data_IF_973861189665
#
_entry.id   IF_973861189665
#
_cell.length_a   1.000
_cell.length_b   1.000
_cell.length_c   1.000
_cell.angle_alpha   90.00
_cell.angle_beta   90.00
_cell.angle_gamma   90.00
#
_symmetry.space_group_name_H-M   'P 1'
#
loop_
_entity.id
_entity.type
_entity.pdbx_description
1 polymer ?
#
# COMPACT_ATOMS: atom_id res chain seq x y z
N UNK A 1 3.33 21.80 53.17
CA UNK A 1 2.97 21.56 51.68
C UNK A 1 1.51 20.75 51.55
N UNK A 2 0.67 21.36 51.07
CA UNK A 2 -0.96 21.22 51.11
C UNK A 2 -1.33 19.74 51.00
N UNK A 3 -1.87 18.78 51.41
CA UNK A 3 -2.20 17.72 50.83
C UNK A 3 -3.49 17.83 49.66
N UNK A 4 -3.88 18.68 49.42
CA UNK A 4 -4.67 19.56 47.99
C UNK A 4 -3.59 19.84 46.89
N UNK A 5 -2.58 20.45 47.03
CA UNK A 5 -1.69 21.08 45.84
C UNK A 5 -1.26 19.96 45.69
N UNK A 6 -0.87 18.67 46.13
CA UNK A 6 -0.04 17.52 45.70
C UNK A 6 -1.00 16.66 45.38
N UNK A 7 -1.96 16.35 45.70
CA UNK A 7 -3.29 15.66 44.71
C UNK A 7 -3.49 16.36 43.28
N UNK A 8 -3.75 17.47 43.59
CA UNK A 8 -4.01 18.68 42.15
C UNK A 8 -3.03 17.98 41.17
N UNK A 9 -1.70 18.15 41.14
CA UNK A 9 -0.21 18.31 40.68
C UNK A 9 -0.44 16.50 40.38
N UNK A 10 -0.62 15.78 40.95
CA UNK A 10 -0.87 14.39 40.68
C UNK A 10 -1.44 14.05 39.68
N UNK A 11 -2.90 14.66 39.70
CA UNK A 11 -4.06 14.14 38.71
C UNK A 11 -3.86 15.19 37.40
N UNK A 12 -3.12 16.11 37.39
CA UNK A 12 -2.67 17.07 36.08
C UNK A 12 -1.67 16.39 35.64
N UNK A 13 -0.69 15.50 36.20
CA UNK A 13 0.56 14.76 35.88
C UNK A 13 0.14 13.56 35.07
N UNK A 14 -0.85 12.90 35.58
CA UNK A 14 -1.62 11.53 35.38
C UNK A 14 -2.40 12.22 33.72
N UNK A 15 -2.79 13.24 34.09
CA UNK A 15 -3.79 13.24 32.67
C UNK A 15 -2.64 13.74 31.13
N UNK A 16 -1.64 14.70 31.82
CA UNK A 16 -0.51 14.96 31.02
C UNK A 16 0.10 13.86 30.04
N UNK A 17 0.33 12.64 31.14
CA UNK A 17 1.36 11.25 30.34
C UNK A 17 -0.02 10.62 29.47
N UNK A 18 -1.79 10.55 29.86
CA UNK A 18 -2.78 10.01 29.12
C UNK A 18 -2.38 10.71 27.97
N UNK A 19 -2.54 11.97 27.35
CA UNK A 19 -2.19 13.00 26.79
C UNK A 19 -1.27 12.57 25.56
N UNK A 20 -0.23 12.16 26.06
CA UNK A 20 1.43 11.94 25.61
C UNK A 20 1.27 10.45 25.34
N UNK A 21 0.63 9.29 25.93
CA UNK A 21 0.29 8.13 25.51
C UNK A 21 -0.41 8.13 24.35
N UNK A 22 -1.36 8.81 23.89
CA UNK A 22 -2.95 8.98 22.97
C UNK A 22 -1.86 9.34 21.99
N UNK A 23 -0.83 10.55 22.47
CA UNK A 23 -0.18 10.85 21.34
C UNK A 23 0.50 10.26 19.88
N UNK A 24 1.08 9.44 21.50
CA UNK A 24 2.83 8.41 20.40
C UNK A 24 1.99 7.45 20.14
N UNK A 25 0.34 6.70 20.43
CA UNK A 25 0.07 5.76 19.58
C UNK A 25 -0.91 6.18 18.66
N UNK A 26 -1.39 7.68 18.21
CA UNK A 26 -1.62 8.23 16.97
C UNK A 26 -0.74 8.06 16.03
N UNK A 27 0.33 8.54 16.59
CA UNK A 27 1.68 8.77 16.00
C UNK A 27 2.06 7.16 15.05
N UNK A 28 2.30 6.17 15.99
CA UNK A 28 2.21 5.31 15.42
C UNK A 28 2.04 4.22 14.60
N UNK A 29 0.29 4.76 14.64
CA UNK A 29 -0.67 4.19 13.94
C UNK A 29 -0.89 5.05 12.44
N UNK A 30 -0.27 6.44 12.26
CA UNK A 30 0.24 6.56 11.41
C UNK A 30 1.47 6.21 10.70
N UNK A 31 2.25 5.72 10.95
CA UNK A 31 3.60 5.62 10.95
C UNK A 31 3.12 4.30 9.99
N UNK A 32 2.64 3.21 10.55
CA UNK A 32 1.92 2.15 10.35
C UNK A 32 1.20 2.06 8.76
N UNK A 33 0.38 3.00 8.32
CA UNK A 33 -0.47 3.22 7.75
C UNK A 33 0.72 4.24 6.31
N UNK A 34 1.22 4.60 7.17
CA UNK A 34 2.27 5.24 6.07
C UNK A 34 3.46 3.73 5.15
N UNK A 35 3.59 3.15 5.84
CA UNK A 35 4.65 2.04 5.72
C UNK A 35 3.84 1.27 4.56
N UNK A 36 2.34 0.83 4.79
CA UNK A 36 2.14 0.05 3.95
C UNK A 36 1.57 0.51 2.93
N UNK A 37 0.70 1.68 3.07
CA UNK A 37 0.57 2.50 1.39
C UNK A 37 2.13 2.85 0.72
N UNK A 38 3.35 2.82 1.61
CA UNK A 38 4.48 3.05 0.34
C UNK A 38 4.82 1.32 -0.02
N UNK A 39 4.70 0.20 0.76
CA UNK A 39 4.79 -0.90 -0.08
C UNK A 39 4.54 -1.24 -0.54
N UNK A 40 2.51 -1.31 -0.67
CA UNK A 40 2.00 -0.84 -1.82
C UNK A 40 2.56 -0.55 -2.97
N UNK A 41 3.02 0.58 -2.61
CA UNK A 41 3.29 1.62 -4.34
C UNK A 41 4.80 0.52 -4.84
N UNK A 42 5.12 0.47 -3.94
CA UNK A 42 6.53 -0.38 -4.01
C UNK A 42 6.42 -1.60 -5.13
N UNK A 43 5.01 -2.62 -4.42
CA UNK A 43 4.97 -3.51 -5.14
C UNK A 43 4.00 -3.48 -6.47
N UNK A 44 3.50 -2.57 -6.73
CA UNK A 44 2.27 -2.55 -7.79
C UNK A 44 3.46 -1.72 -8.78
N UNK A 45 4.03 -1.12 -8.15
CA UNK A 45 5.51 -0.61 -9.44
C UNK A 45 6.61 -1.75 -9.79
N UNK A 46 6.69 -2.43 -9.12
CA UNK A 46 7.57 -4.30 -9.12
C UNK A 46 6.90 -4.48 -10.17
N UNK A 47 5.69 -4.70 -10.23
CA UNK A 47 4.43 -5.49 -10.56
C UNK A 47 4.79 -5.11 -12.03
N UNK A 48 4.34 -3.96 -12.06
CA UNK A 48 4.75 -2.86 -13.96
C UNK A 48 5.64 -3.02 -14.06
N UNK A 49 6.61 -3.02 -13.77
CA UNK A 49 8.21 -3.16 -13.87
C UNK A 49 8.28 -4.81 -14.82
N UNK A 50 7.89 -5.61 -13.73
CA UNK A 50 7.83 -7.02 -14.53
C UNK A 50 7.01 -7.39 -15.71
N UNK A 51 6.12 -6.84 -15.73
CA UNK A 51 4.86 -6.89 -16.79
C UNK A 51 5.85 -6.42 -18.13
N UNK A 52 6.47 -4.75 -18.03
CA UNK A 52 7.48 -4.35 -19.24
C UNK A 52 8.32 -5.58 -19.39
N UNK A 53 9.35 -6.23 -18.74
CA UNK A 53 10.35 -6.92 -18.55
C UNK A 53 9.85 -8.15 -19.71
N UNK A 54 8.67 -8.96 -19.30
CA UNK A 54 8.06 -9.79 -20.32
C UNK A 54 8.14 -9.06 -21.88
N UNK A 55 7.78 -7.85 -22.20
CA UNK A 55 7.66 -7.12 -23.24
C UNK A 55 8.64 -7.28 -24.01
N UNK A 56 9.67 -7.20 -23.28
CA UNK A 56 11.44 -7.06 -24.05
C UNK A 56 11.78 -8.27 -24.55
N UNK A 57 11.02 -9.90 -24.44
CA UNK A 57 11.16 -10.84 -24.52
C UNK A 57 10.24 -11.09 -26.84
N UNK A 58 10.73 -11.72 -27.57
CA UNK A 58 10.98 -11.85 -28.72
C UNK A 58 8.61 -11.78 -29.16
N UNK A 59 8.39 -12.33 -28.21
CA UNK A 59 7.08 -12.72 -28.27
C UNK A 59 6.12 -13.13 -26.83
N UNK A 60 5.23 -12.73 -26.37
CA UNK A 60 4.92 -13.03 -24.06
C UNK A 60 4.71 -14.43 -24.49
N UNK A 61 4.89 -15.56 -25.37
CA UNK A 61 4.73 -16.42 -24.82
C UNK A 61 6.14 -16.76 -24.05
N UNK A 62 7.57 -16.63 -24.71
CA UNK A 62 8.84 -16.67 -24.31
C UNK A 62 9.14 -15.63 -23.56
N UNK A 63 8.40 -14.93 -23.45
CA UNK A 63 8.49 -13.77 -22.32
C UNK A 63 8.38 -14.38 -20.56
N UNK A 64 7.33 -15.68 -20.86
CA UNK A 64 6.85 -16.27 -19.46
C UNK A 64 7.93 -17.30 -18.87
N UNK A 65 9.72 -17.06 -18.85
CA UNK A 65 10.51 -17.53 -18.16
C UNK A 65 10.21 -18.01 -16.95
N UNK A 66 10.91 -19.42 -16.46
CA UNK A 66 11.12 -19.98 -15.27
C UNK A 66 10.81 -18.76 -14.09
N UNK A 67 11.70 -18.06 -14.36
CA UNK A 67 12.49 -17.10 -13.35
C UNK A 67 11.54 -16.09 -13.49
N UNK A 68 10.89 -15.88 -14.59
CA UNK A 68 9.76 -14.82 -14.31
C UNK A 68 8.60 -15.19 -14.26
N UNK A 69 8.33 -16.16 -14.48
CA UNK A 69 6.92 -17.31 -13.45
C UNK A 69 7.09 -17.11 -12.16
N UNK A 70 8.39 -17.44 -11.33
CA UNK A 70 8.51 -17.66 -10.05
C UNK A 70 8.72 -16.25 -9.61
N UNK A 71 9.34 -14.75 -9.69
CA UNK A 71 9.00 -13.56 -9.32
C UNK A 71 7.79 -13.08 -9.72
N UNK A 72 7.18 -13.28 -10.07
CA UNK A 72 5.44 -12.52 -10.70
C UNK A 72 4.63 -13.27 -9.70
N UNK A 73 4.85 -15.06 -9.61
CA UNK A 73 4.16 -15.19 -8.36
C UNK A 73 4.15 -14.89 -7.11
N UNK A 74 5.97 -14.70 -6.47
CA UNK A 74 6.14 -14.45 -5.46
C UNK A 74 5.52 -12.61 -5.03
N UNK A 75 5.85 -11.83 -6.04
CA UNK A 75 5.08 -10.15 -5.98
C UNK A 75 3.54 -10.50 -5.83
N UNK A 76 3.15 -11.29 -6.56
CA UNK A 76 1.71 -11.02 -6.69
C UNK A 76 1.02 -11.93 -5.31
N UNK A 77 1.77 -12.47 -4.57
CA UNK A 77 1.31 -13.00 -2.76
C UNK A 77 1.81 -11.54 -1.99
N UNK A 78 2.57 -11.28 -2.11
CA UNK A 78 3.20 -9.96 -1.19
C UNK A 78 2.37 -8.77 -1.26
N UNK A 79 1.51 -8.68 -2.70
CA UNK A 79 0.70 -7.32 -3.06
C UNK A 79 -0.62 -7.74 -2.61
N UNK A 80 -0.92 -9.15 -2.32
CA UNK A 80 -2.56 -9.70 -2.22
C UNK A 80 -2.55 -8.98 -0.43
N UNK A 81 -1.61 -9.32 0.21
CA UNK A 81 -1.26 -9.41 1.07
C UNK A 81 -0.93 -8.09 2.01
N UNK A 82 -0.72 -7.23 1.54
CA UNK A 82 -0.44 -6.03 1.49
C UNK A 82 -1.78 -5.12 1.16
N UNK A 83 -2.33 -5.73 0.03
CA UNK A 83 -3.32 -5.32 -0.29
C UNK A 83 -4.83 -5.22 1.29
N UNK A 84 -4.58 -6.63 1.51
CA UNK A 84 -5.39 -6.82 2.95
C UNK A 84 -5.28 -6.32 3.75
N UNK A 85 -4.02 -5.89 4.11
CA UNK A 85 -3.20 -5.04 5.33
C UNK A 85 -3.63 -3.34 4.88
N UNK A 86 -4.27 -2.79 3.98
CA UNK A 86 -4.99 -1.54 3.83
C UNK A 86 -6.04 -1.40 4.69
N UNK A 87 -7.06 -2.66 4.04
CA UNK A 87 -8.47 -3.40 5.11
C UNK A 87 -8.51 -2.82 6.16
N UNK A 88 -7.20 -3.26 6.92
CA UNK A 88 -7.03 -3.55 8.52
C UNK A 88 -7.11 -2.19 9.06
N UNK A 89 -5.69 -2.05 8.14
CA UNK A 89 -5.00 -0.25 9.40
C UNK A 89 -5.88 0.98 8.67
N UNK A 90 -6.74 0.68 7.29
CA UNK A 90 -7.05 2.17 7.25
C UNK A 90 -8.43 2.29 6.80
N UNK A 91 -8.82 0.61 6.26
CA UNK A 91 -10.43 0.87 6.11
C UNK A 91 -10.89 0.31 4.65
N UNK A 92 -12.20 0.71 4.29
CA UNK A 92 -12.77 -0.46 3.27
C UNK A 92 -12.27 0.13 2.22
N UNK A 93 -12.81 1.68 2.11
CA UNK A 93 -12.52 3.26 0.84
C UNK A 93 -11.44 2.76 -0.16
N UNK A 94 -10.34 3.26 1.08
CA UNK A 94 -9.00 2.84 0.11
C UNK A 94 -8.75 1.51 -0.36
N UNK A 95 -9.23 0.37 0.20
CA UNK A 95 -9.05 -0.95 -0.15
C UNK A 95 -9.70 -1.42 -0.79
N UNK A 96 -10.81 -0.90 -1.49
CA UNK A 96 -11.63 -1.23 -2.93
C UNK A 96 -10.67 -0.30 -3.99
N UNK A 97 -9.84 0.98 -3.29
CA UNK A 97 -9.11 1.25 -4.74
C UNK A 97 -7.88 0.84 -4.77
N UNK A 98 -7.09 -0.26 -3.69
CA UNK A 98 -6.32 -0.71 -4.05
C UNK A 98 -6.59 -2.10 -4.26
N UNK A 99 -7.52 -2.71 -4.35
CA UNK A 99 -8.05 -4.18 -5.04
C UNK A 99 -8.13 -3.59 -6.55
N UNK A 100 -8.50 -2.73 -6.82
CA UNK A 100 -8.81 -1.99 -8.14
C UNK A 100 -7.40 -2.13 -9.08
N UNK A 101 -6.75 -1.95 -8.33
CA UNK A 101 -4.98 -1.16 -9.12
C UNK A 101 -4.17 -2.21 -9.17
N UNK A 102 -4.68 -3.04 -7.93
CA UNK A 102 -3.60 -4.57 -7.66
C UNK A 102 -4.49 -5.34 -8.90
N UNK A 103 -5.30 -5.51 -8.30
CA UNK A 103 -6.04 -6.10 -10.17
C UNK A 103 -5.55 -6.32 -11.38
N UNK A 104 -5.32 -4.60 -12.02
CA UNK A 104 -5.05 -3.98 -12.66
C UNK A 104 -3.53 -4.32 -13.13
N UNK A 105 -2.94 -4.57 -12.29
CA UNK A 105 -1.22 -4.54 -11.99
C UNK A 105 -1.08 -6.47 -12.28
N UNK A 106 -2.18 -7.06 -11.35
CA UNK A 106 -1.99 -9.06 -12.20
C UNK A 106 -2.71 -8.74 -13.65
N UNK A 107 -3.38 -8.16 -13.92
CA UNK A 107 -4.29 -8.31 -15.67
C UNK A 107 -2.82 -7.92 -16.19
N UNK A 108 -1.80 -6.75 -16.33
CA UNK A 108 -1.02 -6.53 -17.42
C UNK A 108 0.12 -7.49 -16.88
N UNK A 109 0.28 -8.55 -15.97
CA UNK A 109 1.26 -9.74 -15.48
C UNK A 109 0.87 -10.74 -16.61
N UNK A 110 -0.42 -10.84 -16.12
CA UNK A 110 -0.70 -12.51 -16.90
C UNK A 110 -1.27 -12.59 -18.37
N UNK A 111 -1.60 -10.87 -18.96
CA UNK A 111 -2.60 -10.89 -20.31
C UNK A 111 -1.51 -10.18 -21.35
N UNK A 112 -1.39 -10.49 -22.23
CA UNK A 112 -1.33 -9.30 -23.39
C UNK A 112 -2.13 -8.54 -23.95
N UNK A 113 -1.58 -7.40 -23.79
CA UNK A 113 -2.28 -6.01 -23.56
C UNK A 113 -2.04 -5.37 -25.28
N UNK A 114 -1.07 -5.53 -26.25
CA UNK A 114 -0.83 -5.70 -27.15
C UNK A 114 0.65 -4.17 -27.08
N UNK A 115 1.07 -4.68 -25.86
CA UNK A 115 2.43 -4.19 -25.28
C UNK A 115 2.62 -3.05 -24.24
N UNK A 116 3.77 -2.80 -24.07
CA UNK A 116 3.83 -1.65 -22.83
C UNK A 116 3.27 -0.80 -22.68
N UNK A 117 2.86 -0.18 -23.99
CA UNK A 117 2.13 1.30 -23.59
C UNK A 117 0.72 1.25 -23.27
N UNK A 118 0.27 -0.18 -23.81
CA UNK A 118 -1.29 -0.52 -23.67
C UNK A 118 -1.32 -1.05 -21.89
N UNK A 119 -0.10 -1.61 -21.70
CA UNK A 119 -0.45 -2.35 -20.20
C UNK A 119 -0.21 -0.54 -19.22
N UNK A 120 0.63 0.15 -19.76
CA UNK A 120 0.55 1.55 -19.16
C UNK A 120 -1.57 2.40 -18.99
N UNK A 121 -1.47 2.03 -20.01
CA UNK A 121 -2.94 3.10 -20.24
C UNK A 121 -4.16 1.87 -19.33
N UNK A 122 -3.29 0.67 -19.38
CA UNK A 122 -4.29 -0.03 -18.06
C UNK A 122 -4.50 0.04 -16.95
N UNK A 123 -3.48 0.56 -16.45
CA UNK A 123 -3.00 0.62 -14.93
C UNK A 123 -3.16 2.11 -14.40
N UNK A 124 -3.08 3.25 -15.32
CA UNK A 124 -2.85 4.91 -14.68
C UNK A 124 -4.15 4.97 -14.23
N UNK A 125 -5.48 4.65 -14.93
CA UNK A 125 -6.55 4.99 -14.42
C UNK A 125 -6.61 4.23 -12.91
N UNK A 126 -7.03 3.13 -12.37
CA UNK A 126 -6.80 2.53 -11.38
C UNK A 126 -5.78 3.35 -9.92
N UNK A 127 -4.56 3.49 -10.57
CA UNK A 127 -3.10 3.49 -10.11
C UNK A 127 -3.74 5.46 -9.93
N UNK A 128 -4.34 6.47 -10.64
CA UNK A 128 -4.55 7.71 -10.45
C UNK A 128 -5.38 7.49 -9.26
N UNK A 129 -6.44 6.88 -9.23
CA UNK A 129 -7.63 7.00 -7.89
C UNK A 129 -7.19 6.78 -6.36
N UNK A 130 -6.29 5.25 -6.97
CA UNK A 130 -5.61 5.02 -5.86
C UNK A 130 -4.83 6.39 -4.66
N UNK A 131 -4.02 6.72 -5.35
CA UNK A 131 -2.56 7.33 -4.94
C UNK A 131 -3.50 9.03 -4.83
N UNK A 132 -4.24 9.46 -5.11
CA UNK A 132 -5.65 10.64 -5.38
C UNK A 132 -6.12 10.30 -3.66
N UNK A 133 -7.00 9.29 -3.62
CA UNK A 133 -7.26 8.75 -2.26
C UNK A 133 -6.69 8.80 -1.15
N UNK A 134 -5.23 8.20 -1.83
CA UNK A 134 -4.10 8.01 -0.38
C UNK A 134 -3.73 9.16 0.09
N UNK A 135 -3.38 10.57 -0.90
CA UNK A 135 -2.93 11.84 -0.91
C UNK A 135 -4.36 12.50 0.49
N UNK A 136 -5.60 12.05 0.22
CA UNK A 136 -6.05 12.69 1.02
C UNK A 136 -6.52 12.12 2.37
N UNK A 137 -6.24 11.04 2.52
CA UNK A 137 -5.80 9.83 3.70
C UNK A 137 -4.64 10.93 4.61
N UNK A 138 -3.38 11.29 3.82
CA UNK A 138 -2.20 11.70 4.63
C UNK A 138 -1.77 13.12 4.54
N UNK A 139 -2.82 14.02 4.63
CA UNK A 139 -2.79 15.29 4.66
C UNK A 139 -4.04 15.57 5.72
#
# INVERSE_FOLDING_TARGET
MSYLAQFTTARQAARTEDKRQATQLAEARRAERLDVIREFIQLTQEGIRLAEDRYEAPDWTSGGTPEWLTSARALIERLWICERMILVLIGPELHQLAWSYAGAVNHVLWEELGGPGAAWDHVREPMNRFLNAAHGQLG
#
